data_IF_172990979552
#
_entry.id   IF_172990979552
#
_cell.length_a   1.000
_cell.length_b   1.000
_cell.length_c   1.000
_cell.angle_alpha   90.00
_cell.angle_beta   90.00
_cell.angle_gamma   90.00
#
_symmetry.space_group_name_H-M   'P 1'
#
loop_
_entity.id
_entity.type
_entity.pdbx_description
1 polymer ?
#
# COMPACT_ATOMS: atom_id res chain seq x y z
N UNK A 1 -13.88 6.78 18.84
CA UNK A 1 -13.89 5.77 18.38
C UNK A 1 -13.67 5.05 17.05
N UNK A 2 -14.34 5.56 15.96
CA UNK A 2 -14.45 5.84 14.55
C UNK A 2 -13.02 6.59 14.28
N UNK A 3 -13.13 7.62 14.57
CA UNK A 3 -11.73 8.72 14.18
C UNK A 3 -10.37 8.01 14.57
N UNK A 4 -10.43 7.04 15.43
CA UNK A 4 -8.90 6.43 16.22
C UNK A 4 -8.88 5.16 15.11
N UNK A 5 -10.02 4.37 14.88
CA UNK A 5 -10.11 3.13 13.56
C UNK A 5 -9.86 3.77 12.32
N UNK A 6 -10.27 4.89 12.07
CA UNK A 6 -9.50 5.42 10.35
C UNK A 6 -8.14 6.01 10.68
N UNK A 7 -8.05 6.58 11.58
CA UNK A 7 -6.05 7.15 11.66
C UNK A 7 -5.12 5.30 11.89
N UNK A 8 -5.69 4.88 12.48
CA UNK A 8 -5.08 3.13 12.78
C UNK A 8 -4.98 2.99 11.39
N UNK A 9 -5.93 2.50 10.55
CA UNK A 9 -5.95 2.15 9.30
C UNK A 9 -5.15 2.89 8.18
N UNK A 10 -5.19 4.18 8.16
CA UNK A 10 -4.53 4.96 7.36
C UNK A 10 -3.05 4.79 7.85
N UNK A 11 -2.62 4.55 9.20
CA UNK A 11 -0.83 4.31 9.31
C UNK A 11 -1.24 3.07 9.21
N UNK A 12 -1.53 1.76 9.13
CA UNK A 12 -1.27 0.89 8.41
C UNK A 12 -0.73 0.80 6.87
N UNK A 13 -1.79 1.32 6.45
CA UNK A 13 -1.91 1.81 4.79
C UNK A 13 -0.40 2.43 4.30
N UNK A 14 -0.26 3.43 5.21
CA UNK A 14 0.69 3.81 5.20
C UNK A 14 2.02 3.28 5.18
N UNK A 15 2.04 2.50 6.21
CA UNK A 15 3.73 1.70 6.00
C UNK A 15 3.50 0.10 5.25
N UNK A 16 2.18 -0.17 4.86
CA UNK A 16 2.67 -1.61 4.18
C UNK A 16 2.72 -0.59 2.41
N UNK A 17 2.19 0.45 2.11
CA UNK A 17 2.55 1.03 1.20
C UNK A 17 3.76 1.49 0.57
N UNK A 18 4.71 1.81 1.60
CA UNK A 18 6.07 1.47 2.02
C UNK A 18 7.05 0.47 1.57
N UNK A 19 6.48 -0.35 2.21
CA UNK A 19 7.27 -1.72 2.11
C UNK A 19 6.85 -2.64 0.70
N UNK A 20 6.07 -2.23 0.33
CA UNK A 20 5.53 -2.76 -1.26
C UNK A 20 6.36 -1.88 -1.96
N UNK A 21 6.66 -0.63 -1.84
CA UNK A 21 7.62 0.34 -3.24
C UNK A 21 8.42 -0.57 -2.70
N UNK A 22 9.15 -1.05 -1.91
CA UNK A 22 11.00 -1.35 -1.24
C UNK A 22 10.88 -2.23 -1.53
N UNK A 23 10.02 -3.43 -1.71
CA UNK A 23 9.68 -4.48 -2.19
C UNK A 23 9.70 -4.58 -4.10
N UNK A 24 8.94 -3.89 -4.80
CA UNK A 24 9.01 -3.29 -5.89
C UNK A 24 10.40 -2.80 -6.89
N UNK A 25 10.71 -1.92 -5.51
CA UNK A 25 12.76 -1.71 -6.54
C UNK A 25 13.79 -2.72 -6.22
N UNK A 26 13.21 -3.91 -5.20
CA UNK A 26 14.24 -4.91 -4.99
C UNK A 26 13.96 -6.06 -6.05
N UNK A 27 13.04 -6.59 -6.10
CA UNK A 27 12.31 -6.83 -7.53
C UNK A 27 12.75 -7.09 -8.74
N UNK A 28 13.78 -7.63 -9.71
CA UNK A 28 14.15 -7.48 -11.04
C UNK A 28 13.14 -7.22 -11.98
N UNK A 29 13.15 -6.96 -12.92
CA UNK A 29 11.81 -6.47 -14.15
C UNK A 29 11.63 -7.74 -14.76
N UNK A 30 12.86 -8.73 -14.73
CA UNK A 30 12.57 -10.12 -15.22
C UNK A 30 11.76 -11.10 -14.58
N UNK A 31 11.16 -10.65 -13.09
CA UNK A 31 10.76 -11.41 -12.25
C UNK A 31 9.30 -11.24 -12.25
N UNK A 32 8.28 -12.04 -12.89
CA UNK A 32 7.01 -12.18 -13.08
C UNK A 32 6.34 -11.94 -12.16
N UNK A 33 6.68 -12.00 -10.89
CA UNK A 33 6.22 -11.89 -9.28
C UNK A 33 5.63 -10.31 -9.17
N UNK A 34 6.71 -9.83 -10.46
CA UNK A 34 6.97 -7.92 -10.04
C UNK A 34 5.75 -6.85 -10.52
N UNK A 35 4.99 -7.73 -11.58
CA UNK A 35 3.35 -7.31 -11.96
C UNK A 35 2.33 -7.42 -10.81
N UNK A 36 2.42 -8.81 -10.14
CA UNK A 36 1.63 -8.77 -8.91
C UNK A 36 1.74 -8.07 -7.95
N UNK A 37 3.18 -7.78 -7.37
CA UNK A 37 3.27 -6.82 -6.67
C UNK A 37 3.13 -5.61 -7.08
N UNK A 38 3.21 -5.19 -7.94
CA UNK A 38 2.47 -3.56 -8.73
C UNK A 38 1.03 -3.53 -8.29
N UNK A 39 0.02 -4.62 -8.64
CA UNK A 39 -1.36 -4.31 -8.60
C UNK A 39 -1.43 -4.34 -6.94
N UNK A 40 -0.86 -4.96 -6.09
CA UNK A 40 -0.95 -5.34 -4.58
C UNK A 40 -0.56 -3.64 -4.07
N UNK A 41 0.53 -2.69 -4.68
CA UNK A 41 0.75 -1.46 -4.27
C UNK A 41 -0.24 -0.70 -4.64
N UNK A 42 -0.47 -0.53 -5.57
CA UNK A 42 -1.72 -0.24 -6.20
C UNK A 42 -2.76 0.07 -5.42
N UNK A 43 -3.38 -0.63 -4.70
CA UNK A 43 -4.49 -1.27 -4.01
C UNK A 43 -4.31 -0.58 -3.00
N UNK A 44 -3.15 -0.82 -2.30
CA UNK A 44 -3.07 -0.15 -1.07
C UNK A 44 -2.72 1.23 -1.05
N UNK A 45 -2.19 1.93 -2.45
CA UNK A 45 -2.71 3.53 -2.33
C UNK A 45 -4.41 3.93 -2.53
N UNK A 46 -4.48 3.24 -3.70
CA UNK A 46 -6.44 3.82 -3.49
C UNK A 46 -7.20 3.68 -2.17
N UNK A 47 -6.66 2.41 -1.12
CA UNK A 47 -7.44 2.91 0.18
C UNK A 47 -6.91 3.66 0.58
N UNK A 48 -5.35 3.58 0.75
CA UNK A 48 -4.83 4.95 1.24
C UNK A 48 -5.69 6.30 1.26
N UNK A 49 -6.12 6.62 -0.42
CA UNK A 49 -6.60 7.51 -0.75
C UNK A 49 -8.28 7.99 -0.18
N UNK A 50 -9.16 6.94 -0.27
CA UNK A 50 -10.37 6.48 0.78
C UNK A 50 -10.34 7.48 1.95
N UNK A 51 -9.18 6.56 3.12
CA UNK A 51 -8.94 6.63 3.79
C UNK A 51 -8.45 8.49 4.15
N UNK A 52 -8.14 8.99 3.20
CA UNK A 52 -7.72 11.00 3.51
C UNK A 52 -9.01 11.27 2.92
N UNK A 53 -10.15 10.69 2.67
CA UNK A 53 -11.64 11.39 1.67
C UNK A 53 -12.48 11.48 3.26
N UNK A 54 -12.37 10.15 4.41
CA UNK A 54 -13.14 10.02 5.14
C UNK A 54 -12.70 11.01 6.16
#
# INVERSE_FOLDING_TARGET
>A
MEELRVEVLRRLAERALKELEEAYKRIPDTNNGKTYLWRGKERVRLMLNILKEV
#
